data_IF_927735489478
#
_entry.id   IF_927735489478
#
_cell.length_a   1.000
_cell.length_b   1.000
_cell.length_c   1.000
_cell.angle_alpha   90.00
_cell.angle_beta   90.00
_cell.angle_gamma   90.00
#
_symmetry.space_group_name_H-M   'P 1'
#
loop_
_entity.id
_entity.type
_entity.pdbx_description
1 polymer ?
#
# COMPACT_ATOMS: atom_id res chain seq x y z
N UNK A 1 3.33 16.22 -5.85
CA UNK A 1 3.51 15.42 -4.75
C UNK A 1 4.59 14.41 -4.74
N UNK A 2 5.01 13.43 -5.57
CA UNK A 2 5.31 12.30 -5.41
C UNK A 2 6.97 13.08 -5.59
N UNK A 3 7.22 13.57 -6.28
CA UNK A 3 8.63 14.36 -6.40
C UNK A 3 8.74 14.92 -4.95
N UNK A 4 8.34 15.59 -4.37
CA UNK A 4 8.67 16.20 -3.21
C UNK A 4 8.76 15.18 -2.17
N UNK A 5 7.65 13.78 -2.00
CA UNK A 5 8.28 12.64 -1.62
C UNK A 5 8.96 12.07 -1.34
N UNK A 6 9.63 11.85 -2.84
CA UNK A 6 10.66 11.21 -3.02
C UNK A 6 11.76 11.63 -2.70
N UNK A 7 11.85 13.12 -2.80
CA UNK A 7 13.20 13.69 -2.20
C UNK A 7 13.20 13.85 -0.59
N UNK A 8 12.25 13.76 0.36
CA UNK A 8 11.91 13.66 1.83
C UNK A 8 12.01 11.94 2.23
N UNK A 9 11.57 11.40 1.17
CA UNK A 9 12.11 9.27 1.72
C UNK A 9 13.71 9.69 1.75
N UNK A 10 14.45 10.06 0.37
CA UNK A 10 15.66 9.74 0.46
C UNK A 10 16.29 10.44 1.27
N UNK A 11 16.20 11.71 1.68
CA UNK A 11 16.30 12.55 3.28
C UNK A 11 16.32 11.89 5.04
N UNK A 12 15.79 10.96 4.80
CA UNK A 12 15.19 9.61 5.57
C UNK A 12 13.69 9.91 6.52
N UNK A 13 13.31 10.81 6.26
CA UNK A 13 12.21 11.44 6.83
C UNK A 13 10.89 10.71 6.59
N UNK A 14 9.85 10.46 7.34
CA UNK A 14 8.83 9.96 7.53
C UNK A 14 7.49 10.72 6.67
N UNK A 15 6.87 10.32 5.80
CA UNK A 15 5.77 11.23 5.06
C UNK A 15 4.49 10.84 6.04
N UNK A 16 3.63 12.15 6.88
CA UNK A 16 2.64 11.90 7.62
C UNK A 16 1.74 11.65 5.84
N UNK A 17 0.35 11.20 6.87
CA UNK A 17 -0.75 10.03 6.44
C UNK A 17 -1.16 10.81 5.14
N UNK A 18 -0.86 12.43 5.24
CA UNK A 18 -1.58 13.15 4.02
C UNK A 18 -0.89 13.18 2.55
N UNK A 19 0.55 13.47 3.19
CA UNK A 19 1.56 13.33 2.08
C UNK A 19 1.38 12.01 1.40
N UNK A 20 1.54 10.36 2.11
CA UNK A 20 1.38 9.30 1.62
C UNK A 20 0.21 8.91 0.68
N UNK A 21 -1.25 9.24 1.58
CA UNK A 21 -2.12 9.28 0.42
C UNK A 21 -2.36 10.38 -0.65
N UNK A 22 -2.05 11.34 -0.35
CA UNK A 22 -1.70 11.91 -1.95
C UNK A 22 -0.50 11.87 -2.74
N UNK A 23 1.01 11.01 -2.59
CA UNK A 23 1.03 10.70 -3.80
C UNK A 23 0.72 9.11 -4.15
N UNK A 24 -0.02 8.55 -3.18
CA UNK A 24 -0.71 7.15 -3.89
C UNK A 24 -1.76 7.66 -4.88
N UNK A 25 -2.24 8.78 -4.44
CA UNK A 25 -3.98 9.23 -5.32
C UNK A 25 -3.36 9.82 -6.66
N UNK A 26 -1.91 10.61 -7.12
CA UNK A 26 -0.96 10.99 -8.41
C UNK A 26 -1.31 9.68 -8.72
N UNK A 27 -0.47 8.29 -8.43
CA UNK A 27 -0.39 6.93 -8.47
C UNK A 27 -1.67 6.79 -9.15
N UNK A 28 -2.56 6.59 -8.37
CA UNK A 28 -3.98 5.64 -8.54
C UNK A 28 -4.87 6.10 -9.99
N UNK A 29 -4.19 7.39 -9.79
CA UNK A 29 -4.85 8.45 -10.87
C UNK A 29 -4.52 8.46 -11.79
N UNK A 30 -3.28 8.04 -12.17
CA UNK A 30 -2.49 7.76 -14.08
C UNK A 30 -1.94 9.28 -13.83
N UNK A 31 -1.60 10.01 -12.68
CA UNK A 31 -0.76 11.16 -13.13
C UNK A 31 0.68 11.00 -12.64
N UNK A 32 1.38 10.24 -12.67
CA UNK A 32 2.85 10.31 -12.51
C UNK A 32 3.09 8.98 -13.17
N UNK A 33 4.38 8.78 -13.62
CA UNK A 33 5.21 7.99 -14.97
C UNK A 33 5.56 7.11 -14.18
N UNK A 34 6.08 5.98 -15.06
CA UNK A 34 6.22 4.47 -14.20
C UNK A 34 7.90 4.69 -13.50
N UNK A 35 8.87 5.66 -14.24
CA UNK A 35 9.96 6.09 -13.61
C UNK A 35 9.86 6.74 -12.15
N UNK A 36 8.87 7.62 -11.52
CA UNK A 36 8.46 8.25 -10.93
C UNK A 36 7.72 7.39 -9.49
N UNK A 37 6.70 6.33 -9.99
CA UNK A 37 6.25 5.35 -9.24
C UNK A 37 7.36 4.59 -8.65
N UNK A 38 8.42 3.85 -9.81
CA UNK A 38 9.69 3.03 -9.44
C UNK A 38 10.61 3.48 -7.98
N UNK A 39 10.89 4.74 -8.34
CA UNK A 39 11.58 5.79 -7.66
C UNK A 39 10.92 5.61 -6.32
N UNK A 40 9.82 6.09 -6.21
CA UNK A 40 9.13 6.10 -4.79
C UNK A 40 9.17 4.85 -4.19
N UNK A 41 8.53 3.80 -4.77
CA UNK A 41 8.68 2.42 -3.86
C UNK A 41 9.78 2.11 -3.54
N UNK A 42 11.34 2.41 -4.29
CA UNK A 42 12.61 1.88 -4.36
C UNK A 42 13.06 2.85 -3.08
N UNK A 43 12.67 4.10 -2.99
CA UNK A 43 13.13 5.08 -1.86
C UNK A 43 12.54 4.91 -0.95
N UNK A 44 11.34 4.44 -0.50
CA UNK A 44 10.65 4.15 0.62
C UNK A 44 10.88 2.61 1.23
N UNK A 45 11.27 1.75 0.46
CA UNK A 45 11.02 0.02 0.74
C UNK A 45 13.12 0.57 1.41
N UNK A 46 13.53 1.44 1.02
CA UNK A 46 15.13 1.50 1.73
C UNK A 46 15.60 2.56 2.54
N UNK A 47 14.21 3.65 2.89
CA UNK A 47 13.88 4.23 3.79
C UNK A 47 15.07 4.39 5.39
N UNK A 48 14.55 2.99 5.51
CA UNK A 48 15.05 2.94 6.75
C UNK A 48 15.70 1.43 7.01
N UNK A 49 16.53 1.17 8.28
CA UNK A 49 16.43 -0.61 8.31
C UNK A 49 15.44 -1.11 9.21
N UNK A 50 14.07 -0.44 9.63
CA UNK A 50 13.34 -0.31 9.99
C UNK A 50 12.09 -0.18 8.64
N UNK A 51 10.89 -0.98 8.48
CA UNK A 51 10.14 -0.92 7.56
C UNK A 51 9.37 0.22 7.33
N UNK A 52 8.28 0.66 6.47
CA UNK A 52 7.82 1.99 6.64
C UNK A 52 6.73 2.01 7.56
N UNK A 53 6.53 3.46 8.04
CA UNK A 53 5.29 3.25 9.14
C UNK A 53 4.29 3.26 8.99
N UNK A 54 3.48 2.88 10.37
CA UNK A 54 2.00 2.63 10.20
C UNK A 54 1.30 3.87 9.88
N UNK A 55 1.81 4.98 9.44
CA UNK A 55 1.05 6.22 8.84
C UNK A 55 1.22 6.15 7.42
N UNK A 56 2.12 6.36 7.02
CA UNK A 56 2.73 5.57 5.55
C UNK A 56 1.38 4.37 5.10
N UNK A 57 1.96 3.43 5.74
CA UNK A 57 0.56 2.64 4.93
C UNK A 57 -0.59 2.50 4.94
N UNK A 58 -0.80 3.50 6.15
CA UNK A 58 -2.35 3.60 6.13
C UNK A 58 -2.89 4.89 5.01
N UNK A 59 -1.97 5.85 4.88
CA UNK A 59 -2.21 7.28 3.78
C UNK A 59 -2.62 6.30 2.32
N UNK A 60 -1.52 5.56 2.05
CA UNK A 60 -1.46 4.62 1.00
C UNK A 60 -2.31 3.54 0.48
N UNK A 61 -2.66 3.10 2.05
CA UNK A 61 -4.00 1.51 1.88
C UNK A 61 -5.34 2.80 1.40
N UNK A 62 -5.41 4.27 2.02
CA UNK A 62 -6.68 4.90 2.11
C UNK A 62 -6.59 5.27 0.59
N UNK A 63 -6.05 5.60 -0.09
CA UNK A 63 -6.15 6.49 -1.20
C UNK A 63 -6.41 5.27 -1.84
N UNK A 64 -5.51 4.13 -2.02
CA UNK A 64 -6.06 2.66 -2.88
C UNK A 64 -7.37 2.57 -2.85
N UNK A 65 -7.82 2.44 -1.44
CA UNK A 65 -9.30 2.00 -1.08
C UNK A 65 -10.55 2.81 -1.80
N UNK A 66 -10.31 4.17 -1.72
CA UNK A 66 -11.00 5.56 -2.83
C UNK A 66 -10.90 5.37 -4.00
N UNK A 67 -9.90 4.28 -4.53
CA UNK A 67 -9.69 4.53 -6.04
C UNK A 67 -10.76 3.04 -6.20
N UNK A 68 -10.75 2.27 -5.43
CA UNK A 68 -11.28 0.70 -5.40
C UNK A 68 -12.70 0.82 -5.94
N UNK A 69 -13.39 -0.22 -6.82
CA UNK A 69 -14.56 -0.47 -7.14
C UNK A 69 -15.61 -0.61 -5.92
N UNK A 70 -16.18 -0.75 -5.45
CA UNK A 70 -16.96 -0.53 -3.95
C UNK A 70 -18.22 -1.20 -4.81
N UNK A 71 -18.46 -2.50 -3.53
CA UNK A 71 -19.26 -3.34 -3.57
C UNK A 71 -20.12 -3.44 -2.66
N UNK A 72 -21.19 -2.32 -2.33
CA UNK A 72 -22.10 -2.32 -1.39
C UNK A 72 -23.14 -3.50 -0.84
N UNK A 73 -22.66 -4.20 0.05
CA UNK A 73 -23.41 -4.92 0.83
C UNK A 73 -23.87 -4.22 2.42
N UNK A 74 -25.02 -5.39 2.81
CA UNK A 74 -25.54 -4.55 4.49
C UNK A 74 -25.48 -6.22 5.13
N UNK A 75 -23.82 -7.17 5.01
CA UNK A 75 -24.08 -8.20 5.74
C UNK A 75 -22.98 -8.05 6.86
N UNK A 76 -22.52 -8.65 7.53
CA UNK A 76 -21.71 -9.03 8.26
C UNK A 76 -20.58 -9.66 8.02
N UNK A 77 -19.57 -9.10 7.73
CA UNK A 77 -18.01 -9.11 6.74
C UNK A 77 -17.28 -9.42 7.52
N UNK A 78 -16.24 -10.69 6.69
CA UNK A 78 -14.61 -10.54 7.62
C UNK A 78 -14.16 -11.02 5.84
N UNK A 79 -13.12 -10.69 6.39
CA UNK A 79 -11.63 -11.09 5.37
C UNK A 79 -10.22 -12.16 5.76
N UNK A 80 -10.32 -13.65 4.97
CA UNK A 80 -9.21 -13.81 5.22
C UNK A 80 -8.39 -13.92 4.21
N UNK A 81 -6.64 -13.35 4.03
CA UNK A 81 -6.04 -12.56 3.12
C UNK A 81 -4.90 -12.53 3.77
N UNK A 82 -3.70 -12.81 2.85
CA UNK A 82 -2.24 -12.34 3.55
C UNK A 82 -1.66 -11.88 2.51
N UNK A 83 -0.57 -11.41 2.49
CA UNK A 83 0.34 -10.70 1.15
C UNK A 83 1.45 -12.28 0.47
N UNK A 84 1.11 -13.31 1.22
CA UNK A 84 2.04 -14.00 0.89
C UNK A 84 3.75 -13.88 0.30
N UNK A 85 4.93 -14.73 -0.34
CA UNK A 85 6.21 -14.26 -0.06
C UNK A 85 6.85 -14.62 0.94
N UNK A 86 6.18 -15.90 1.93
CA UNK A 86 6.85 -16.11 3.00
C UNK A 86 8.03 -17.92 2.35
N UNK A 87 7.37 -17.92 1.31
CA UNK A 87 7.94 -19.60 0.61
C UNK A 87 7.82 -20.74 1.31
N UNK A 88 7.07 -21.00 2.00
CA UNK A 88 6.35 -22.30 2.88
C UNK A 88 5.94 -23.10 1.80
N UNK A 89 5.92 -22.51 0.33
CA UNK A 89 4.96 -23.84 -0.48
C UNK A 89 4.15 -24.11 0.14
N UNK A 90 3.15 -23.86 1.23
CA UNK A 90 1.75 -24.59 1.70
C UNK A 90 0.86 -24.48 0.52
N UNK A 91 -0.24 -25.14 0.55
CA UNK A 91 -1.62 -25.00 -0.45
C UNK A 91 -1.78 -23.81 0.20
N UNK A 92 -3.67 -23.63 -0.45
CA UNK A 92 -4.21 -22.53 -0.35
C UNK A 92 -4.86 -22.36 0.64
N UNK A 93 -4.04 -21.99 2.45
CA UNK A 93 -4.95 -22.51 3.37
C UNK A 93 -6.00 -20.89 3.44
N UNK A 94 -5.61 -19.98 2.64
CA UNK A 94 -6.78 -19.02 3.32
C UNK A 94 -7.82 -18.87 2.63
N UNK A 95 -7.70 -19.51 1.04
CA UNK A 95 -9.30 -20.01 0.20
C UNK A 95 -9.83 -21.39 0.83
N UNK A 96 -9.45 -22.42 1.16
CA UNK A 96 -9.46 -23.15 1.71
C UNK A 96 -10.36 -22.91 3.44
N UNK A 97 -9.79 -21.86 3.89
CA UNK A 97 -10.11 -21.26 4.94
C UNK A 97 -11.70 -20.65 5.13
N UNK A 98 -11.62 -19.81 3.59
CA UNK A 98 -12.87 -18.90 3.43
C UNK A 98 -14.06 -20.10 2.83
N UNK A 99 -13.59 -21.33 3.01
CA UNK A 99 -14.95 -22.33 2.32
C UNK A 99 -15.44 -22.52 3.90
N UNK A 100 -15.27 -22.70 4.89
CA UNK A 100 -14.89 -23.65 6.03
C UNK A 100 -15.64 -22.36 7.11
N UNK A 101 -15.04 -21.02 7.01
CA UNK A 101 -15.31 -20.31 7.87
C UNK A 101 -17.12 -19.83 8.16
#
# INVERSE_FOLDING_TARGET
>A
MIKEAIIKIVDKQDLSYDEAYQVMNEIMSGETSPIQNAAFLAALSTKSTKAETIVEIAGCAAAMRDHALKVENNMDLFDIVGTGGDGAHSFNISTTSALVA
#
